data_IF_610707084014
#
_entry.id   IF_610707084014
#
_cell.length_a   1.000
_cell.length_b   1.000
_cell.length_c   1.000
_cell.angle_alpha   90.00
_cell.angle_beta   90.00
_cell.angle_gamma   90.00
#
_symmetry.space_group_name_H-M   'P 1'
#
loop_
_entity.id
_entity.type
_entity.pdbx_description
1 polymer ?
#
# COMPACT_ATOMS: atom_id res chain seq x y z
N UNK A 1 -3.88 6.22 8.53
CA UNK A 1 -5.53 5.95 7.40
C UNK A 1 -6.14 6.82 8.04
N UNK A 2 -6.93 7.96 7.36
CA UNK A 2 -7.71 8.94 8.09
C UNK A 2 -9.12 8.08 7.42
N UNK A 3 -9.76 7.80 8.24
CA UNK A 3 -11.46 6.95 8.30
C UNK A 3 -12.31 8.12 8.34
N UNK A 4 -13.28 8.69 7.39
CA UNK A 4 -14.51 8.74 7.30
C UNK A 4 -15.78 8.14 7.79
N UNK A 5 -16.71 8.97 8.29
CA UNK A 5 -18.04 8.14 8.57
C UNK A 5 -18.16 6.73 7.88
N UNK A 6 -17.83 6.71 6.33
CA UNK A 6 -18.12 5.22 5.73
C UNK A 6 -17.21 4.08 6.46
N UNK A 7 -16.08 4.71 7.30
CA UNK A 7 -15.24 3.53 7.78
C UNK A 7 -15.98 3.16 9.21
N UNK A 8 -16.88 3.50 10.03
CA UNK A 8 -17.32 2.85 10.80
C UNK A 8 -18.50 1.70 10.35
N UNK A 9 -18.69 1.42 9.34
CA UNK A 9 -19.24 0.27 8.47
C UNK A 9 -18.16 -0.62 8.20
N UNK A 10 -17.29 -0.33 7.61
CA UNK A 10 -16.19 -1.15 7.45
C UNK A 10 -15.30 -1.94 8.53
N UNK A 11 -14.70 -1.28 9.72
CA UNK A 11 -14.53 -1.72 11.09
C UNK A 11 -15.98 -2.62 11.73
N UNK A 12 -17.12 -2.50 10.88
CA UNK A 12 -18.07 -2.85 11.46
C UNK A 12 -18.27 -4.63 11.08
N UNK A 13 -18.00 -4.49 9.57
CA UNK A 13 -18.14 -5.64 8.49
C UNK A 13 -16.58 -6.14 9.06
N UNK A 14 -15.36 -5.90 9.33
CA UNK A 14 -14.38 -6.79 9.97
C UNK A 14 -14.94 -7.14 11.51
N UNK A 15 -15.55 -6.74 12.06
CA UNK A 15 -16.24 -7.15 13.64
C UNK A 15 -17.22 -7.89 13.52
N UNK A 16 -18.42 -8.24 12.43
CA UNK A 16 -19.07 -9.11 12.21
C UNK A 16 -19.29 -10.62 11.25
N UNK A 17 -17.71 -10.38 11.01
CA UNK A 17 -17.42 -11.26 9.17
C UNK A 17 -16.40 -12.72 9.35
N UNK A 18 -15.44 -12.28 10.52
CA UNK A 18 -14.27 -12.82 10.87
C UNK A 18 -13.28 -12.73 9.35
N UNK A 19 -13.99 -11.08 8.59
CA UNK A 19 -13.66 -10.54 7.69
C UNK A 19 -12.14 -10.23 7.37
N UNK A 20 -11.33 -9.96 6.31
CA UNK A 20 -10.15 -9.36 6.10
C UNK A 20 -9.60 -8.58 4.79
N UNK A 21 -10.11 -7.10 4.78
CA UNK A 21 -10.56 -6.69 3.66
C UNK A 21 -9.18 -6.70 2.84
N UNK A 22 -9.69 -7.01 1.44
CA UNK A 22 -8.45 -6.96 0.35
C UNK A 22 -8.73 -5.10 -0.33
N UNK A 23 -7.46 -4.74 -0.20
CA UNK A 23 -7.25 -3.42 -0.22
C UNK A 23 -6.37 -3.10 -1.34
N UNK A 24 -7.00 -2.56 -2.51
CA UNK A 24 -6.56 -2.07 -3.64
C UNK A 24 -5.37 -1.36 -3.63
N UNK A 25 -4.77 -0.59 -4.78
CA UNK A 25 -3.43 0.25 -4.40
C UNK A 25 -3.27 1.01 -5.54
N UNK A 26 -3.28 2.45 -5.48
CA UNK A 26 -2.33 2.85 -6.43
C UNK A 26 -1.16 3.24 -6.32
N UNK A 27 -0.31 3.00 -7.57
CA UNK A 27 1.14 3.25 -7.31
C UNK A 27 1.37 4.50 -7.62
N UNK A 28 2.33 5.07 -6.74
CA UNK A 28 2.82 6.49 -6.46
C UNK A 28 4.32 6.42 -6.73
N UNK A 29 4.97 7.03 -7.15
CA UNK A 29 6.71 7.27 -7.64
C UNK A 29 7.04 8.36 -7.00
N UNK A 30 8.45 8.73 -7.61
CA UNK A 30 9.65 9.70 -7.10
C UNK A 30 8.68 10.97 -7.66
N UNK A 31 7.96 11.01 -8.43
CA UNK A 31 6.95 12.33 -9.24
C UNK A 31 8.24 13.27 -9.67
N UNK A 32 9.04 12.42 -10.23
CA UNK A 32 10.84 13.21 -10.66
C UNK A 32 11.79 13.96 -9.99
N UNK A 33 11.54 13.34 -8.89
CA UNK A 33 12.46 13.78 -7.14
C UNK A 33 13.37 12.91 -7.35
N UNK A 34 14.80 13.78 -7.41
CA UNK A 34 16.31 13.60 -7.27
C UNK A 34 16.34 13.61 -5.82
N UNK A 35 16.00 14.17 -5.01
CA UNK A 35 16.58 14.46 -4.14
C UNK A 35 15.58 14.04 -2.52
N UNK A 36 15.92 13.45 -1.40
CA UNK A 36 15.31 13.43 -0.14
C UNK A 36 14.51 14.96 0.09
N UNK A 37 13.41 15.24 0.21
CA UNK A 37 12.72 16.32 1.05
C UNK A 37 12.24 16.32 2.66
N UNK A 38 11.98 16.96 2.97
CA UNK A 38 11.27 16.79 3.93
C UNK A 38 9.72 16.87 4.34
N UNK A 39 9.11 17.68 3.61
CA UNK A 39 7.68 17.56 3.17
C UNK A 39 6.85 16.19 3.66
N UNK A 40 5.64 15.95 3.90
CA UNK A 40 4.96 14.91 3.72
C UNK A 40 4.97 14.17 2.54
N UNK A 41 4.69 12.86 2.40
CA UNK A 41 5.16 12.45 1.69
C UNK A 41 3.32 11.96 0.18
N UNK A 42 2.47 12.56 0.89
CA UNK A 42 1.08 12.84 0.30
C UNK A 42 1.10 13.97 -0.47
N UNK A 43 1.95 15.36 -0.02
CA UNK A 43 1.78 16.72 -0.53
C UNK A 43 2.76 16.59 -1.97
N UNK A 44 3.57 15.31 -1.94
CA UNK A 44 4.50 15.68 -3.07
C UNK A 44 4.88 14.67 -3.98
N UNK A 45 3.76 13.98 -3.61
CA UNK A 45 3.61 12.64 -4.52
C UNK A 45 2.13 12.66 -4.97
N UNK A 46 1.94 13.67 -6.28
CA UNK A 46 0.50 13.83 -6.50
C UNK A 46 0.56 13.12 -8.22
N UNK A 47 1.00 12.27 -8.27
CA UNK A 47 0.96 11.66 -9.72
C UNK A 47 1.05 10.29 -9.41
N UNK A 48 0.64 9.81 -10.04
CA UNK A 48 0.22 7.68 -9.52
C UNK A 48 0.24 7.28 -11.13
N UNK A 49 0.53 5.94 -11.18
CA UNK A 49 0.24 5.28 -12.40
C UNK A 49 -1.66 4.82 -12.83
N UNK A 50 -1.26 5.08 -13.92
CA UNK A 50 -3.21 4.84 -14.39
C UNK A 50 -3.19 3.62 -13.82
N UNK A 51 -5.17 3.64 -13.59
CA UNK A 51 -5.50 2.59 -12.79
C UNK A 51 -5.68 1.24 -13.44
N UNK A 52 -5.61 1.14 -15.23
CA UNK A 52 -5.29 -0.46 -15.69
C UNK A 52 -4.06 -0.87 -15.71
N UNK A 53 -2.86 0.04 -15.04
CA UNK A 53 -1.61 -0.81 -14.76
C UNK A 53 -1.45 -1.74 -14.00
N UNK A 54 -0.73 -3.15 -14.38
CA UNK A 54 -0.82 -4.04 -13.94
C UNK A 54 -0.47 -4.41 -12.61
N UNK A 55 0.99 -3.13 -12.25
CA UNK A 55 1.18 -3.02 -11.11
C UNK A 55 -0.22 -2.38 -10.04
N UNK A 56 -0.85 -2.07 -10.50
CA UNK A 56 -1.60 -1.57 -9.18
C UNK A 56 -3.14 -2.60 -8.80
N UNK A 57 -2.54 -4.29 -9.92
CA UNK A 57 -3.04 -5.26 -9.39
C UNK A 57 -2.83 -6.00 -8.21
N UNK A 58 -1.79 -5.25 -7.49
CA UNK A 58 -1.45 -5.61 -5.90
C UNK A 58 -2.68 -5.38 -5.08
N UNK A 59 -2.70 -6.24 -4.16
CA UNK A 59 -3.52 -6.07 -3.21
C UNK A 59 -2.91 -6.21 -1.86
N UNK A 60 -3.18 -5.34 -0.81
CA UNK A 60 -3.08 -5.15 0.92
C UNK A 60 -3.96 -5.72 1.36
N UNK A 61 -3.68 -6.58 2.62
CA UNK A 61 -4.70 -6.94 3.23
C UNK A 61 -4.65 -7.01 4.91
N UNK A 62 -5.75 -6.38 5.11
CA UNK A 62 -5.99 -5.96 6.51
C UNK A 62 -6.37 -7.10 7.09
N UNK A 63 -6.29 -7.30 8.36
CA UNK A 63 -6.47 -8.95 9.13
C UNK A 63 -6.60 -8.54 10.23
N UNK A 64 -7.55 -9.48 11.27
CA UNK A 64 -6.98 -9.45 12.95
C UNK A 64 -6.84 -10.62 12.96
N UNK A 65 -5.50 -10.10 13.98
CA UNK A 65 -4.30 -11.41 14.00
C UNK A 65 -4.78 -12.74 14.39
N UNK A 66 -6.26 -12.79 14.86
CA UNK A 66 -6.87 -13.83 15.51
C UNK A 66 -6.79 -15.22 14.49
N UNK A 67 -7.38 -14.56 13.54
CA UNK A 67 -8.30 -15.16 12.11
C UNK A 67 -6.79 -15.33 11.43
N UNK A 68 -5.85 -15.46 11.74
CA UNK A 68 -4.52 -15.69 10.89
C UNK A 68 -3.82 -16.61 11.22
N UNK A 69 -3.68 -17.81 10.01
CA UNK A 69 -3.22 -19.06 10.16
C UNK A 69 -1.55 -18.78 9.57
N UNK A 70 -1.94 -18.26 8.83
CA UNK A 70 -0.44 -18.24 8.09
C UNK A 70 -0.35 -16.52 7.19
N UNK A 71 0.60 -15.84 7.76
CA UNK A 71 0.89 -14.39 6.96
C UNK A 71 1.43 -14.84 5.58
N UNK A 72 1.00 -13.67 5.31
CA UNK A 72 1.72 -13.59 3.55
C UNK A 72 1.37 -12.00 3.06
N UNK A 73 2.05 -11.30 2.04
CA UNK A 73 2.49 -10.47 2.02
C UNK A 73 1.56 -9.97 1.59
N UNK A 74 0.50 -10.65 0.57
CA UNK A 74 -0.55 -10.08 -0.52
C UNK A 74 -1.69 -11.02 0.23
N UNK A 75 -1.89 -12.37 0.31
CA UNK A 75 -3.02 -13.60 0.66
C UNK A 75 -2.93 -13.68 1.85
N UNK A 76 -2.74 -13.83 3.18
CA UNK A 76 -2.90 -14.53 4.31
C UNK A 76 -3.68 -15.52 3.90
N UNK A 77 -3.26 -16.12 4.65
CA UNK A 77 -4.22 -17.90 5.00
C UNK A 77 -4.92 -17.58 6.73
N UNK A 78 -5.89 -17.95 6.04
CA UNK A 78 -6.77 -17.57 7.88
C UNK A 78 -7.30 -18.80 8.11
N UNK A 79 -7.59 -19.13 9.24
CA UNK A 79 -8.10 -20.33 9.71
C UNK A 79 -9.28 -20.34 9.95
N UNK A 80 -10.25 -19.32 10.16
CA UNK A 80 -11.44 -19.05 9.85
C UNK A 80 -12.21 -17.86 9.03
N UNK A 81 -13.36 -17.81 9.28
CA UNK A 81 -13.95 -16.23 7.33
C UNK A 81 -13.16 -16.77 6.14
N UNK A 82 -13.51 -15.35 5.59
CA UNK A 82 -12.98 -15.28 4.55
C UNK A 82 -12.46 -13.77 4.10
N UNK A 83 -11.75 -13.74 3.22
CA UNK A 83 -11.32 -12.23 2.81
C UNK A 83 -12.56 -11.75 1.81
N UNK A 84 -12.59 -10.07 1.97
CA UNK A 84 -13.61 -9.92 1.27
C UNK A 84 -13.12 -8.39 1.11
N UNK A 85 -14.09 -7.58 0.20
CA UNK A 85 -13.80 -6.51 -0.41
C UNK A 85 -14.39 -5.45 0.08
N UNK A 86 -14.53 -4.21 0.18
CA UNK A 86 -14.88 -2.45 0.55
C UNK A 86 -16.04 -2.81 0.42
N UNK A 87 -16.95 -3.93 -0.14
CA UNK A 87 -18.30 -3.56 -0.47
C UNK A 87 -18.74 -5.01 0.19
N UNK A 88 -18.09 -6.30 1.31
CA UNK A 88 -18.29 -7.30 2.14
C UNK A 88 -18.36 -8.42 0.76
N UNK A 89 -18.26 -7.97 -0.39
CA UNK A 89 -18.02 -9.10 -1.18
C UNK A 89 -16.41 -10.26 -1.19
N UNK A 90 -17.10 -11.50 -1.43
CA UNK A 90 -15.86 -12.03 -1.21
C UNK A 90 -14.40 -12.14 -2.36
N UNK A 91 -13.62 -11.52 -2.00
CA UNK A 91 -12.40 -11.17 -2.59
C UNK A 91 -11.41 -12.30 -3.30
N UNK A 92 -11.66 -13.44 -3.94
CA UNK A 92 -10.59 -14.21 -4.31
C UNK A 92 -9.47 -15.55 -3.15
N UNK A 93 -9.40 -16.10 -3.89
CA UNK A 93 -8.53 -17.01 -3.12
C UNK A 93 -8.01 -16.93 -2.15
N UNK A 94 -8.06 -17.62 -0.70
CA UNK A 94 -7.12 -18.02 0.16
C UNK A 94 -6.02 -18.04 -0.28
N UNK A 95 -4.44 -17.79 0.74
CA UNK A 95 -3.02 -18.22 0.53
C UNK A 95 -2.98 -18.07 -1.04
N UNK A 96 -3.44 -17.84 -1.90
CA UNK A 96 -2.71 -18.25 -3.31
C UNK A 96 -2.49 -16.87 -3.97
N UNK A 97 -1.15 -16.20 -3.98
CA UNK A 97 -1.24 -14.79 -4.48
C UNK A 97 -0.78 -14.56 -5.97
N UNK A 98 -1.16 -15.47 -6.45
CA UNK A 98 -1.16 -15.64 -7.90
C UNK A 98 -2.54 -15.30 -8.63
N UNK A 99 -3.39 -15.32 -7.83
CA UNK A 99 -4.80 -15.77 -8.50
C UNK A 99 -5.81 -15.39 -7.39
N UNK A 100 -5.59 -14.10 -6.59
CA UNK A 100 -6.33 -13.28 -5.99
C UNK A 100 -7.01 -12.05 -7.02
N UNK A 101 -8.42 -11.95 -7.19
CA UNK A 101 -9.30 -10.50 -7.19
C UNK A 101 -8.74 -9.38 -6.97
N UNK A 102 -8.25 -8.40 -7.78
CA UNK A 102 -8.04 -7.10 -7.71
C UNK A 102 -9.43 -6.36 -7.34
N UNK A 103 -10.08 -5.87 -6.21
CA UNK A 103 -11.46 -5.46 -5.76
C UNK A 103 -10.94 -3.91 -6.78
N UNK A 104 -12.37 -4.05 -6.75
CA UNK A 104 -12.55 -2.21 -7.17
C UNK A 104 -11.75 -1.26 -6.28
N UNK A 105 -11.09 0.00 -6.71
CA UNK A 105 -10.60 0.96 -5.91
C UNK A 105 -11.82 2.40 -5.54
N UNK A 106 -12.98 1.64 -4.90
CA UNK A 106 -14.21 2.96 -5.41
C UNK A 106 -14.52 3.36 -3.86
N UNK A 107 -14.20 2.50 -2.27
CA UNK A 107 -14.51 3.10 -1.11
C UNK A 107 -13.05 3.14 -0.44
N UNK A 108 -12.11 2.23 -0.88
CA UNK A 108 -10.46 1.90 -0.26
C UNK A 108 -9.73 1.91 -0.92
N UNK A 109 -8.69 2.90 -0.53
CA UNK A 109 -7.84 2.53 -1.44
C UNK A 109 -6.46 2.94 -0.86
N UNK A 110 -5.20 2.41 -0.96
CA UNK A 110 -4.23 2.71 -0.45
C UNK A 110 -3.11 3.35 -1.55
N UNK A 111 -2.70 4.31 -1.28
CA UNK A 111 -1.34 5.35 -2.02
C UNK A 111 0.08 4.28 -1.44
N UNK A 112 0.45 3.42 -2.54
CA UNK A 112 1.67 2.96 -2.41
C UNK A 112 2.57 3.50 -2.76
N UNK A 113 3.76 3.94 -2.25
CA UNK A 113 4.61 4.70 -2.55
C UNK A 113 5.95 4.51 -2.67
N UNK A 114 6.34 3.60 -3.63
CA UNK A 114 7.30 2.53 -4.52
C UNK A 114 8.97 3.15 -3.69
N UNK A 115 9.12 4.35 -4.09
CA UNK A 115 10.26 5.03 -3.69
C UNK A 115 9.68 6.64 -4.01
N UNK A 116 10.98 7.46 -3.34
CA UNK A 116 10.40 9.14 -2.72
C UNK A 116 11.67 9.45 -3.60
N UNK A 117 12.49 9.13 -4.10
CA UNK A 117 13.42 9.79 -4.82
C UNK A 117 14.36 9.28 -5.61
N UNK A 118 15.22 9.58 -6.33
CA UNK A 118 16.15 9.06 -6.93
C UNK A 118 17.25 8.55 -6.61
N UNK A 119 17.79 9.61 -5.42
CA UNK A 119 18.63 9.03 -4.54
C UNK A 119 18.17 8.00 -3.17
N UNK A 120 16.89 8.08 -2.51
CA UNK A 120 16.65 6.87 -1.81
C UNK A 120 16.88 5.65 -2.83
N UNK A 121 16.50 5.66 -3.71
CA UNK A 121 16.22 4.55 -4.89
C UNK A 121 18.12 3.76 -4.84
N UNK A 122 19.11 4.70 -4.89
CA UNK A 122 20.35 4.43 -4.99
C UNK A 122 20.88 4.10 -3.77
N UNK A 123 20.61 4.59 -2.83
CA UNK A 123 20.52 4.39 -1.40
C UNK A 123 20.10 2.57 -1.03
N UNK A 124 18.81 2.70 -1.52
CA UNK A 124 18.28 1.45 -1.31
C UNK A 124 18.61 0.29 -1.88
N UNK A 125 19.06 0.12 -2.94
CA UNK A 125 19.97 -0.31 -3.93
C UNK A 125 21.52 -0.91 -3.38
N UNK A 126 22.17 0.01 -2.75
CA UNK A 126 23.28 0.06 -1.81
C UNK A 126 23.64 -1.08 -0.55
N UNK A 127 21.99 -0.55 -0.30
CA UNK A 127 21.84 -1.86 1.19
C UNK A 127 21.58 -3.32 0.46
N UNK A 128 21.79 -3.38 -0.41
CA UNK A 128 21.55 -5.04 -0.99
C UNK A 128 19.98 -5.80 -0.97
N UNK A 129 19.35 -6.63 -1.70
CA UNK A 129 18.48 -7.21 -1.09
C UNK A 129 18.58 -8.51 -0.05
N UNK A 130 17.41 -8.17 0.53
CA UNK A 130 17.17 -8.78 1.74
C UNK A 130 16.80 -10.27 1.27
N UNK A 131 16.15 -10.53 0.63
CA UNK A 131 15.42 -11.75 -0.26
C UNK A 131 16.66 -12.56 -0.66
N UNK A 132 17.37 -11.77 -1.60
CA UNK A 132 18.52 -12.90 -2.59
C UNK A 132 20.10 -13.22 -1.25
N UNK A 133 20.17 -14.61 -1.77
CA UNK A 133 21.23 -15.03 -0.86
C UNK A 133 22.90 -14.29 -1.21
N UNK A 134 23.32 -14.64 -0.19
CA UNK A 134 24.43 -13.78 -0.13
C UNK A 134 25.88 -14.36 -1.49
N UNK A 135 26.25 -13.24 -2.47
CA UNK A 135 26.63 -13.46 -3.77
C UNK A 135 26.06 -14.00 -4.96
N UNK A 136 24.17 -13.84 -4.58
CA UNK A 136 23.91 -14.14 -6.24
C UNK A 136 24.05 -13.24 -7.21
N UNK A 137 23.52 -13.38 -8.49
CA UNK A 137 23.92 -12.19 -9.61
C UNK A 137 22.58 -11.12 -9.30
N UNK A 138 20.85 -11.88 -8.52
CA UNK A 138 20.43 -10.84 -7.93
C UNK A 138 20.86 -10.25 -6.91
N UNK A 139 21.72 -9.95 -6.24
CA UNK A 139 21.92 -9.29 -4.76
C UNK A 139 21.82 -7.88 -5.05
N UNK A 140 21.44 -7.20 -6.09
CA UNK A 140 21.72 -5.84 -6.45
C UNK A 140 20.56 -5.60 -7.17
N UNK A 141 18.99 -5.06 -6.36
CA UNK A 141 18.01 -4.55 -7.11
C UNK A 141 18.41 -3.27 -8.55
N UNK A 142 17.60 -4.60 -9.70
CA UNK A 142 18.39 -3.94 -11.09
C UNK A 142 17.66 -2.59 -11.19
N UNK A 143 17.97 -1.51 -11.85
CA UNK A 143 17.62 -0.71 -11.93
C UNK A 143 16.96 -0.13 -13.23
N UNK A 144 16.32 -0.79 -13.84
CA UNK A 144 15.29 -0.90 -14.70
C UNK A 144 13.95 -1.36 -14.17
N UNK A 145 14.15 -1.85 -12.46
CA UNK A 145 12.86 -1.59 -11.62
C UNK A 145 12.80 -0.16 -11.27
N UNK A 146 12.98 0.81 -10.96
CA UNK A 146 13.00 1.95 -11.04
C UNK A 146 12.32 2.90 -12.18
N UNK A 147 12.74 2.15 -13.65
CA UNK A 147 11.88 2.92 -14.57
C UNK A 147 10.34 2.29 -14.86
N UNK A 148 9.99 1.08 -14.57
CA UNK A 148 8.81 0.08 -14.32
C UNK A 148 8.04 0.90 -13.41
N UNK A 149 8.60 1.06 -12.33
CA UNK A 149 7.33 1.75 -10.99
C UNK A 149 7.49 3.10 -11.19
N UNK A 150 8.13 4.54 -11.91
CA UNK A 150 8.27 5.47 -11.52
C UNK A 150 7.66 5.90 -12.97
N UNK A 151 6.31 5.47 -12.65
CA UNK A 151 4.86 5.98 -13.62
C UNK A 151 4.26 7.40 -13.02
N UNK A 152 4.05 8.43 -13.65
CA UNK A 152 3.54 9.57 -13.70
C UNK A 152 2.59 9.74 -14.07
N UNK A 153 1.38 8.90 -14.61
CA UNK A 153 0.41 8.55 -15.52
C UNK A 153 -0.55 10.01 -15.37
N UNK A 154 -1.20 9.54 -14.70
CA UNK A 154 -2.55 10.92 -14.09
C UNK A 154 -2.11 11.72 -12.71
N UNK A 155 -2.48 12.72 -12.58
CA UNK A 155 -2.76 13.40 -11.56
C UNK A 155 -3.61 12.96 -10.33
N UNK A 156 -3.01 12.79 -8.80
CA UNK A 156 -4.29 12.00 -7.86
C UNK A 156 -3.50 13.42 -6.63
N UNK A 157 -4.19 14.13 -6.31
CA UNK A 157 -3.83 15.35 -5.11
C UNK A 157 -4.89 14.80 -4.00
N UNK A 158 -5.85 13.80 -3.97
CA UNK A 158 -6.60 13.61 -2.74
C UNK A 158 -6.36 13.42 -1.56
N UNK A 159 -4.99 12.71 -1.54
CA UNK A 159 -4.13 13.37 -0.08
C UNK A 159 -3.72 13.90 0.35
N UNK A 160 -3.14 15.12 -0.70
CA UNK A 160 -2.46 15.82 -0.72
C UNK A 160 -3.15 17.00 -0.14
N UNK A 161 -4.64 17.41 0.05
CA UNK A 161 -5.72 18.50 0.75
C UNK A 161 -6.10 17.86 1.69
N UNK A 162 -5.67 16.15 2.14
CA UNK A 162 -5.41 16.42 3.61
C UNK A 162 -4.32 16.25 4.14
N UNK A 163 -3.62 17.10 3.80
CA UNK A 163 -2.22 16.76 4.40
C UNK A 163 -2.23 18.43 5.84
N UNK A 164 -2.93 19.13 6.10
CA UNK A 164 -2.83 19.81 7.24
C UNK A 164 -4.11 19.09 8.09
N UNK A 165 -4.56 18.20 7.81
CA UNK A 165 -5.18 17.32 8.97
C UNK A 165 -4.41 16.40 9.14
N UNK A 166 -3.21 15.12 8.23
CA UNK A 166 -2.21 15.14 8.62
C UNK A 166 -1.55 15.20 9.70
N UNK A 167 -0.88 16.59 9.38
CA UNK A 167 0.08 16.88 10.36
C UNK A 167 -0.86 17.39 12.19
N UNK A 168 -2.10 17.75 11.87
CA UNK A 168 -2.64 17.97 13.44
C UNK A 168 -2.76 16.33 13.77
N UNK A 169 -2.74 15.25 13.56
CA UNK A 169 -2.90 14.20 13.61
C UNK A 169 -1.75 13.60 14.00
N UNK A 170 -1.29 13.84 13.81
CA UNK A 170 0.81 13.63 13.72
C UNK A 170 0.80 14.22 14.97
N UNK A 171 0.79 15.59 15.49
CA UNK A 171 0.91 16.38 16.42
C UNK A 171 0.73 15.87 17.79
N UNK A 172 -0.68 15.64 17.39
CA UNK A 172 -1.79 14.93 18.85
C UNK A 172 -1.47 13.39 19.12
N UNK A 173 -0.31 12.19 18.28
CA UNK A 173 -0.08 11.29 18.67
C UNK A 173 1.31 11.29 19.02
N UNK A 174 1.92 12.71 18.93
CA UNK A 174 3.33 12.92 19.57
C UNK A 174 3.20 13.75 20.89
N UNK A 175 1.92 14.01 21.30
CA UNK A 175 1.37 13.98 22.71
C UNK A 175 1.29 13.48 23.30
N UNK A 176 0.54 12.61 22.82
CA UNK A 176 -0.18 11.20 23.37
C UNK A 176 1.34 9.82 24.29
N UNK A 177 2.25 10.25 23.13
CA UNK A 177 3.62 9.05 23.74
C UNK A 177 4.67 9.84 24.27
N UNK A 178 4.54 11.59 24.49
CA UNK A 178 5.53 12.22 25.82
C UNK A 178 4.92 12.03 26.87
#
# INVERSE_FOLDING_TARGET
MLFDNGSTDMLAGLARGGGVDHVPWHLFESNGQLSRGGDLVVSRFVRRALAANSLNNHVKTIVQARFMLRPDIHTPQLNEGCLVDEFGQIGGSQGRPDHHAVPGARLLVLNHYFTKSRAKWHHKRSQRWAIELTGSTGWLRPDHHFKAHNLNDVEDRLLAHRAGTICAEMERLQRLMS
#
